data_IF_195713353444
#
_entry.id   IF_195713353444
#
_cell.length_a   1.000
_cell.length_b   1.000
_cell.length_c   1.000
_cell.angle_alpha   90.00
_cell.angle_beta   90.00
_cell.angle_gamma   90.00
#
_symmetry.space_group_name_H-M   'P 1'
#
loop_
_entity.id
_entity.type
_entity.pdbx_description
1 polymer ?
#
# COMPACT_ATOMS: atom_id res chain seq x y z
N UNK A 1 -100.79 -48.03 47.43
CA UNK A 1 -99.81 -49.20 47.59
C UNK A 1 -99.57 -49.10 45.96
N UNK A 2 -98.01 -49.39 45.82
CA UNK A 2 -96.42 -49.23 45.04
C UNK A 2 -97.65 -50.04 43.66
N UNK A 3 -97.29 -49.01 42.33
CA UNK A 3 -96.88 -49.72 40.97
C UNK A 3 -95.46 -49.68 40.93
N UNK A 4 -95.39 -50.97 40.33
CA UNK A 4 -94.07 -51.49 39.83
C UNK A 4 -93.73 -51.11 37.94
N UNK A 5 -93.17 -49.89 38.32
CA UNK A 5 -92.32 -49.45 36.60
C UNK A 5 -91.10 -50.14 36.76
N UNK A 6 -90.74 -50.67 35.05
CA UNK A 6 -89.81 -51.38 34.97
C UNK A 6 -88.90 -49.93 34.25
N UNK A 7 -87.58 -50.15 34.57
CA UNK A 7 -86.58 -49.30 34.26
C UNK A 7 -86.08 -49.76 33.15
N UNK A 8 -86.30 -49.77 31.94
CA UNK A 8 -85.41 -49.98 30.74
C UNK A 8 -84.00 -49.52 30.34
N UNK A 9 -82.97 -50.12 30.76
CA UNK A 9 -81.69 -49.72 30.63
C UNK A 9 -81.40 -49.29 29.16
N UNK A 10 -81.34 -47.79 28.55
CA UNK A 10 -80.75 -47.66 27.30
C UNK A 10 -79.21 -47.32 27.47
N UNK A 11 -78.53 -48.01 27.31
CA UNK A 11 -77.44 -48.17 26.84
C UNK A 11 -77.12 -47.08 25.86
N UNK A 12 -76.20 -45.66 26.26
CA UNK A 12 -76.23 -44.92 25.16
C UNK A 12 -74.65 -45.65 24.82
N UNK A 13 -74.44 -46.19 23.71
CA UNK A 13 -73.67 -46.62 22.61
C UNK A 13 -72.77 -44.74 22.47
N UNK A 14 -71.78 -44.74 23.25
CA UNK A 14 -71.00 -43.15 22.70
C UNK A 14 -70.27 -44.02 21.31
N UNK A 15 -70.48 -43.08 20.33
CA UNK A 15 -70.00 -43.40 19.40
C UNK A 15 -69.08 -42.12 19.50
N UNK A 16 -67.61 -42.19 19.68
CA UNK A 16 -66.94 -41.29 19.57
C UNK A 16 -66.70 -41.12 17.86
N UNK A 17 -66.80 -39.78 17.94
CA UNK A 17 -66.72 -38.75 16.62
C UNK A 17 -65.59 -38.70 17.22
N UNK A 18 -64.44 -39.18 16.21
CA UNK A 18 -63.25 -38.36 16.85
C UNK A 18 -63.46 -36.44 15.77
N UNK A 19 -63.37 -35.79 16.39
CA UNK A 19 -63.44 -33.98 16.62
C UNK A 19 -62.48 -34.08 15.20
N UNK A 20 -63.16 -33.61 13.76
CA UNK A 20 -62.11 -33.13 13.01
C UNK A 20 -61.07 -32.21 13.60
N UNK A 21 -60.27 -32.03 13.59
CA UNK A 21 -58.68 -31.09 14.08
C UNK A 21 -58.79 -30.28 12.81
N UNK A 22 -58.78 -28.85 12.89
CA UNK A 22 -58.59 -28.05 11.84
C UNK A 22 -57.42 -27.15 12.34
N UNK A 23 -56.50 -26.31 11.07
CA UNK A 23 -55.71 -25.86 11.32
C UNK A 23 -56.10 -24.40 10.22
N UNK A 24 -56.11 -23.49 11.53
CA UNK A 24 -56.29 -22.17 10.60
C UNK A 24 -55.09 -21.68 9.81
N UNK A 25 -55.71 -21.26 8.48
CA UNK A 25 -54.72 -20.62 7.35
C UNK A 25 -55.95 -19.59 7.12
N UNK A 26 -55.70 -18.63 7.30
CA UNK A 26 -56.43 -17.08 6.59
C UNK A 26 -55.94 -16.81 5.29
N UNK A 27 -54.73 -17.17 4.56
CA UNK A 27 -54.63 -16.88 3.44
C UNK A 27 -54.99 -17.80 2.33
N UNK A 28 -55.81 -17.24 1.42
CA UNK A 28 -56.75 -17.70 0.41
C UNK A 28 -56.26 -18.82 -0.21
N UNK A 29 -54.68 -18.51 -0.77
CA UNK A 29 -53.50 -18.70 -1.95
C UNK A 29 -52.94 -19.97 -1.13
N UNK A 30 -52.68 -19.67 0.09
CA UNK A 30 -51.89 -20.77 0.94
C UNK A 30 -53.30 -21.95 1.27
N UNK A 31 -54.35 -21.50 1.22
CA UNK A 31 -55.31 -22.82 1.74
C UNK A 31 -55.09 -23.83 0.24
N UNK A 32 -55.77 -22.85 -0.71
CA UNK A 32 -55.96 -23.62 -1.83
C UNK A 32 -55.10 -23.98 -2.39
N UNK A 33 -53.31 -23.97 -2.18
CA UNK A 33 -53.15 -24.87 -2.25
C UNK A 33 -52.58 -25.76 -1.63
N UNK A 34 -52.58 -26.17 -0.58
CA UNK A 34 -52.97 -27.21 0.36
C UNK A 34 -53.90 -27.96 -0.09
N UNK A 35 -55.18 -27.75 -0.38
CA UNK A 35 -56.30 -28.87 -0.86
C UNK A 35 -55.92 -28.82 -2.20
N UNK A 36 -55.29 -28.41 -3.03
CA UNK A 36 -55.16 -28.43 -4.25
C UNK A 36 -54.12 -29.66 -4.52
N UNK A 37 -53.09 -29.58 -3.47
CA UNK A 37 -51.42 -30.60 -3.98
C UNK A 37 -51.50 -31.43 -2.57
N UNK A 38 -52.13 -31.04 -1.46
CA UNK A 38 -52.27 -32.17 -0.48
C UNK A 38 -53.69 -32.61 -0.08
N UNK A 39 -54.39 -33.38 -0.64
CA UNK A 39 -55.25 -34.36 -0.82
C UNK A 39 -56.06 -34.66 0.40
N UNK A 40 -55.05 -34.86 1.66
CA UNK A 40 -55.11 -35.15 2.50
C UNK A 40 -55.41 -34.13 4.03
N UNK A 41 -55.29 -33.09 3.42
CA UNK A 41 -55.28 -31.69 3.80
C UNK A 41 -56.51 -30.79 3.47
N UNK A 42 -57.62 -31.50 2.70
CA UNK A 42 -58.87 -31.01 2.18
C UNK A 42 -60.10 -30.96 3.23
N UNK A 43 -60.98 -30.97 3.70
CA UNK A 43 -61.49 -30.30 4.19
C UNK A 43 -63.18 -30.27 3.88
N UNK A 44 -63.13 -30.04 2.73
CA UNK A 44 -64.19 -30.57 1.54
C UNK A 44 -64.63 -28.86 1.40
N UNK A 45 -64.49 -27.87 1.84
CA UNK A 45 -65.03 -26.39 1.70
C UNK A 45 -63.21 -25.86 1.62
N UNK A 46 -63.94 -25.26 0.53
CA UNK A 46 -62.67 -24.35 -0.20
C UNK A 46 -62.82 -22.80 0.61
N UNK A 47 -61.67 -22.43 0.45
CA UNK A 47 -61.32 -20.87 1.24
C UNK A 47 -62.75 -20.91 2.27
N UNK A 48 -62.41 -21.30 3.19
CA UNK A 48 -62.96 -21.33 4.62
C UNK A 48 -62.12 -21.04 5.69
N UNK A 49 -60.72 -21.07 5.30
CA UNK A 49 -59.64 -20.48 6.06
C UNK A 49 -59.49 -21.70 7.21
N UNK A 50 -59.49 -23.12 6.86
CA UNK A 50 -59.30 -24.12 7.87
C UNK A 50 -58.87 -25.21 6.63
N UNK A 51 -58.04 -26.25 7.39
CA UNK A 51 -57.84 -27.27 6.54
C UNK A 51 -57.36 -28.55 7.32
N UNK A 52 -57.41 -29.74 7.54
CA UNK A 52 -57.18 -30.65 8.56
C UNK A 52 -56.04 -31.08 8.62
N UNK A 53 -55.84 -30.46 10.34
CA UNK A 53 -54.76 -31.02 10.92
C UNK A 53 -53.62 -32.35 10.68
N UNK A 54 -54.43 -33.12 10.94
CA UNK A 54 -53.60 -34.25 10.13
C UNK A 54 -52.72 -34.72 8.72
N UNK A 55 -53.74 -33.51 8.08
CA UNK A 55 -53.08 -33.39 6.38
C UNK A 55 -51.58 -32.82 6.88
N UNK A 56 -51.82 -31.45 7.49
CA UNK A 56 -50.88 -30.75 7.25
C UNK A 56 -49.75 -31.37 8.14
N UNK A 57 -49.82 -31.64 9.43
CA UNK A 57 -48.89 -32.35 9.88
C UNK A 57 -47.90 -33.75 9.65
N UNK A 58 -48.30 -34.11 8.47
CA UNK A 58 -47.79 -35.27 7.95
C UNK A 58 -46.99 -34.72 6.41
N UNK A 59 -46.76 -33.15 6.33
CA UNK A 59 -45.80 -33.04 5.12
C UNK A 59 -45.31 -32.33 5.70
N UNK A 60 -44.00 -33.02 5.03
CA UNK A 60 -42.50 -33.01 5.10
C UNK A 60 -41.51 -32.12 4.46
N UNK A 61 -41.87 -31.65 3.23
CA UNK A 61 -41.37 -30.73 2.05
C UNK A 61 -42.79 -30.15 1.41
N UNK A 62 -42.57 -28.76 1.39
CA UNK A 62 -43.19 -27.91 0.77
C UNK A 62 -42.88 -26.76 0.06
N UNK A 63 -43.76 -26.45 -1.29
CA UNK A 63 -43.01 -25.41 -2.32
C UNK A 63 -44.18 -24.45 -2.55
N UNK A 64 -44.33 -23.21 -1.86
CA UNK A 64 -45.34 -22.54 -2.25
C UNK A 64 -44.74 -21.11 -2.63
N UNK A 65 -44.28 -21.09 -3.65
CA UNK A 65 -42.77 -20.23 -4.27
C UNK A 65 -44.46 -19.40 -5.10
N UNK A 66 -44.15 -18.11 -5.69
CA UNK A 66 -44.73 -17.09 -6.25
C UNK A 66 -46.59 -17.36 -6.32
N UNK A 67 -46.98 -17.55 -4.97
CA UNK A 67 -48.47 -17.71 -5.16
C UNK A 67 -48.98 -16.34 -4.59
N UNK A 68 -48.46 -15.83 -4.21
CA UNK A 68 -49.00 -13.96 -3.96
C UNK A 68 -49.91 -14.12 -2.47
N UNK A 69 -49.17 -14.93 -1.59
CA UNK A 69 -49.06 -15.25 -0.47
C UNK A 69 -48.83 -14.39 0.52
N UNK A 70 -49.79 -13.88 1.30
CA UNK A 70 -49.40 -12.74 2.62
C UNK A 70 -49.09 -13.04 3.85
N UNK A 71 -49.51 -14.29 4.45
CA UNK A 71 -49.69 -14.84 5.23
C UNK A 71 -49.77 -16.27 5.72
N UNK A 72 -48.80 -17.10 6.85
CA UNK A 72 -48.42 -18.16 7.31
C UNK A 72 -48.75 -19.19 8.39
N UNK A 73 -49.99 -17.79 8.74
CA UNK A 73 -50.18 -18.61 9.88
C UNK A 73 -51.03 -20.09 9.80
N UNK A 74 -50.99 -20.70 10.50
CA UNK A 74 -51.11 -22.52 10.68
C UNK A 74 -50.18 -23.19 10.46
N UNK A 75 -48.93 -22.57 9.87
CA UNK A 75 -47.99 -23.05 9.66
C UNK A 75 -46.99 -23.91 10.63
N UNK A 76 -47.66 -23.48 11.50
CA UNK A 76 -47.02 -24.16 13.28
C UNK A 76 -47.78 -25.48 13.32
N UNK A 77 -48.63 -25.92 12.69
CA UNK A 77 -49.10 -27.44 12.61
C UNK A 77 -48.60 -28.01 11.71
N UNK A 78 -47.51 -28.15 10.87
CA UNK A 78 -46.93 -28.70 10.51
C UNK A 78 -45.69 -29.17 10.94
N UNK A 79 -45.73 -30.06 12.08
CA UNK A 79 -45.11 -30.43 12.69
C UNK A 79 -43.40 -31.23 12.10
N UNK A 80 -43.94 -32.43 10.95
CA UNK A 80 -42.90 -32.87 10.11
C UNK A 80 -42.11 -32.24 9.15
N UNK A 81 -41.96 -31.00 8.95
CA UNK A 81 -41.97 -30.07 8.63
C UNK A 81 -40.59 -30.42 8.15
N UNK A 82 -39.93 -30.54 7.05
CA UNK A 82 -38.11 -30.90 6.61
C UNK A 82 -38.16 -29.48 5.76
N UNK A 83 -38.49 -28.93 5.15
CA UNK A 83 -37.94 -28.28 3.69
C UNK A 83 -39.54 -27.26 3.53
N UNK A 84 -39.23 -25.99 3.40
CA UNK A 84 -40.13 -25.22 2.65
C UNK A 84 -39.10 -24.14 1.92
N UNK A 85 -39.96 -23.95 0.88
CA UNK A 85 -40.15 -22.88 -0.05
C UNK A 85 -41.07 -22.09 -0.26
N UNK A 86 -40.94 -20.85 0.06
CA UNK A 86 -41.97 -19.72 0.63
C UNK A 86 -41.50 -18.30 -0.39
N UNK A 87 -40.42 -18.30 -1.42
CA UNK A 87 -39.89 -17.36 -1.72
C UNK A 87 -40.47 -16.53 -2.91
N UNK A 88 -40.67 -15.20 -3.16
CA UNK A 88 -41.47 -14.28 -4.03
C UNK A 88 -42.74 -14.47 -3.56
N UNK A 89 -43.03 -14.18 -2.54
CA UNK A 89 -44.11 -13.64 -1.84
C UNK A 89 -44.18 -12.49 -1.19
N UNK A 90 -45.46 -11.96 -0.40
CA UNK A 90 -45.75 -10.88 0.23
C UNK A 90 -45.42 -11.15 1.83
N UNK A 91 -44.76 -11.97 2.07
CA UNK A 91 -44.85 -12.07 3.83
C UNK A 91 -43.66 -11.18 4.03
N UNK A 92 -44.50 -10.95 5.81
CA UNK A 92 -43.52 -9.46 6.33
C UNK A 92 -43.33 -10.19 7.52
N UNK A 93 -43.88 -11.14 8.02
CA UNK A 93 -43.19 -12.12 9.09
C UNK A 93 -42.98 -13.50 9.18
N UNK A 94 -42.49 -14.59 9.69
CA UNK A 94 -42.21 -15.85 9.76
C UNK A 94 -42.14 -16.51 11.00
N UNK A 95 -42.68 -17.32 11.45
CA UNK A 95 -42.59 -17.61 12.82
C UNK A 95 -42.58 -19.00 12.83
N UNK A 96 -41.28 -20.09 12.37
CA UNK A 96 -41.06 -21.74 12.51
C UNK A 96 -40.96 -21.90 14.12
N UNK A 97 -41.46 -21.53 15.15
CA UNK A 97 -41.25 -21.84 16.40
C UNK A 97 -41.58 -23.46 17.12
N UNK A 98 -42.66 -23.73 15.97
CA UNK A 98 -43.10 -25.43 16.19
C UNK A 98 -42.46 -26.28 14.97
N UNK A 99 -42.10 -25.44 13.99
CA UNK A 99 -41.50 -27.02 12.99
C UNK A 99 -40.06 -27.39 13.32
N UNK A 100 -39.71 -28.60 14.50
CA UNK A 100 -38.02 -28.46 14.80
C UNK A 100 -37.66 -29.61 14.01
N UNK A 101 -37.92 -29.82 13.40
CA UNK A 101 -37.43 -30.62 12.27
C UNK A 101 -36.91 -29.82 10.57
N UNK A 102 -37.25 -28.60 10.89
CA UNK A 102 -37.05 -27.75 9.58
C UNK A 102 -35.00 -28.07 9.18
N UNK A 103 -34.96 -28.36 8.14
CA UNK A 103 -33.34 -28.04 7.80
C UNK A 103 -32.90 -27.35 6.53
N UNK A 104 -34.29 -26.77 6.36
CA UNK A 104 -34.19 -26.10 4.78
C UNK A 104 -35.03 -25.35 4.64
N UNK A 105 -34.90 -23.96 4.58
CA UNK A 105 -35.66 -22.90 4.18
C UNK A 105 -35.29 -21.79 3.61
N UNK A 106 -36.09 -21.48 1.90
CA UNK A 106 -35.88 -20.58 1.52
C UNK A 106 -37.01 -19.86 1.34
N UNK A 107 -36.92 -18.23 2.28
CA UNK A 107 -38.03 -17.37 2.22
C UNK A 107 -37.44 -15.92 1.10
N UNK A 108 -36.76 -16.21 0.60
CA UNK A 108 -36.13 -15.04 -0.43
C UNK A 108 -37.30 -14.09 -0.99
N UNK A 109 -36.88 -12.66 -1.15
CA UNK A 109 -38.44 -11.90 -2.05
C UNK A 109 -39.30 -12.27 -1.64
N UNK A 110 -39.28 -11.09 -0.29
CA UNK A 110 -40.19 -11.50 0.78
C UNK A 110 -40.51 -10.09 1.13
N UNK A 111 -41.22 -9.52 2.60
CA UNK A 111 -41.11 -8.19 2.45
C UNK A 111 -40.94 -8.21 4.04
N UNK A 112 -39.81 -9.71 4.58
CA UNK A 112 -39.89 -9.81 5.60
C UNK A 112 -38.76 -9.08 6.76
N UNK A 113 -39.30 -8.10 7.74
CA UNK A 113 -38.70 -7.50 9.16
C UNK A 113 -38.30 -7.94 10.12
N UNK A 114 -38.91 -9.23 10.24
CA UNK A 114 -38.38 -10.43 11.23
C UNK A 114 -38.51 -11.47 11.16
N UNK A 115 -37.17 -12.45 10.89
CA UNK A 115 -37.27 -13.73 10.57
C UNK A 115 -37.30 -14.84 12.55
N UNK A 116 -37.91 -15.85 12.99
CA UNK A 116 -37.37 -16.33 14.15
C UNK A 116 -37.43 -17.56 13.41
N UNK A 117 -36.14 -17.89 14.15
CA UNK A 117 -35.55 -19.14 13.71
C UNK A 117 -34.99 -20.37 14.54
N UNK A 118 -35.35 -19.51 15.49
CA UNK A 118 -34.27 -19.55 17.06
C UNK A 118 -34.77 -21.54 18.05
N UNK A 119 -35.95 -21.75 17.00
CA UNK A 119 -36.01 -22.85 17.94
C UNK A 119 -35.95 -23.81 16.33
N UNK A 120 -35.47 -23.94 15.56
CA UNK A 120 -35.03 -24.59 14.71
C UNK A 120 -33.38 -25.66 14.56
N UNK A 121 -33.19 -25.63 15.78
CA UNK A 121 -31.58 -26.13 15.90
C UNK A 121 -31.15 -27.53 14.61
N UNK A 122 -31.74 -27.89 13.55
CA UNK A 122 -31.08 -28.44 12.39
C UNK A 122 -31.12 -27.83 11.32
N UNK A 123 -31.39 -26.63 11.47
CA UNK A 123 -31.24 -26.28 9.57
C UNK A 123 -30.08 -25.95 9.52
N UNK A 124 -29.96 -26.25 8.25
CA UNK A 124 -28.40 -26.61 7.59
C UNK A 124 -28.40 -25.35 6.47
N UNK A 125 -29.43 -25.07 5.91
CA UNK A 125 -29.88 -24.20 4.84
C UNK A 125 -30.47 -22.83 4.74
N UNK A 126 -30.22 -22.27 5.35
CA UNK A 126 -31.06 -20.46 5.50
C UNK A 126 -30.84 -19.47 4.17
N UNK A 127 -32.23 -19.38 3.38
CA UNK A 127 -31.71 -18.54 2.27
C UNK A 127 -32.71 -17.15 2.45
N UNK A 128 -32.80 -16.08 3.25
CA UNK A 128 -33.84 -15.10 3.39
C UNK A 128 -32.90 -13.74 2.22
N UNK A 129 -32.77 -13.81 1.21
CA UNK A 129 -31.88 -13.23 0.51
C UNK A 129 -33.64 -11.39 0.13
N UNK A 130 -33.04 -10.48 -0.31
CA UNK A 130 -34.08 -9.85 -1.00
C UNK A 130 -35.32 -9.71 0.25
N UNK A 131 -34.89 -8.88 1.40
CA UNK A 131 -35.85 -9.23 2.66
C UNK A 131 -35.73 -7.55 3.20
N UNK A 132 -36.24 -7.07 3.93
CA UNK A 132 -36.22 -5.76 4.82
C UNK A 132 -35.30 -6.30 6.30
N UNK A 133 -34.96 -7.59 6.58
CA UNK A 133 -33.79 -7.58 7.81
C UNK A 133 -32.77 -6.53 7.84
N UNK A 134 -33.70 -6.23 9.73
CA UNK A 134 -31.81 -5.21 9.87
C UNK A 134 -31.18 -5.88 10.96
N UNK A 135 -31.82 -6.82 11.11
CA UNK A 135 -31.39 -7.91 12.12
C UNK A 135 -31.49 -9.34 12.23
N UNK A 136 -30.62 -10.21 12.30
CA UNK A 136 -30.92 -11.46 12.78
C UNK A 136 -30.44 -12.77 13.40
N UNK A 137 -30.76 -13.37 14.21
CA UNK A 137 -30.35 -14.03 15.34
C UNK A 137 -30.30 -15.81 15.52
N UNK A 138 -28.86 -15.89 14.25
CA UNK A 138 -28.82 -17.15 14.14
C UNK A 138 -27.82 -18.19 15.02
N UNK A 139 -27.44 -18.23 16.43
CA UNK A 139 -27.17 -18.14 17.38
C UNK A 139 -27.65 -19.95 17.76
N UNK A 140 -28.79 -19.90 17.71
CA UNK A 140 -29.61 -21.63 17.73
C UNK A 140 -29.12 -22.39 16.58
N UNK A 141 -28.69 -22.19 15.14
CA UNK A 141 -28.58 -22.95 14.23
C UNK A 141 -27.02 -23.42 13.49
N UNK A 142 -26.58 -23.62 14.91
CA UNK A 142 -25.08 -24.68 14.79
C UNK A 142 -24.98 -25.50 13.03
N UNK A 143 -25.91 -25.75 12.85
CA UNK A 143 -26.05 -26.80 12.09
C UNK A 143 -25.80 -26.01 10.45
N UNK A 144 -26.07 -24.57 10.27
CA UNK A 144 -26.29 -24.13 8.98
C UNK A 144 -24.59 -24.00 8.22
N UNK A 145 -24.74 -24.48 7.26
CA UNK A 145 -23.89 -24.71 6.28
C UNK A 145 -24.09 -23.55 5.15
N UNK A 146 -25.40 -23.41 4.66
CA UNK A 146 -25.39 -22.41 3.47
C UNK A 146 -26.19 -21.03 4.15
N UNK A 147 -25.88 -19.96 4.19
CA UNK A 147 -26.65 -18.63 4.87
C UNK A 147 -26.26 -17.78 3.77
N UNK A 148 -27.58 -17.38 2.97
CA UNK A 148 -27.41 -16.23 2.07
C UNK A 148 -28.68 -15.60 3.11
N UNK A 149 -27.71 -14.23 2.93
CA UNK A 149 -28.50 -13.51 3.71
C UNK A 149 -28.49 -11.67 2.99
N UNK A 150 -28.04 -11.98 1.33
CA UNK A 150 -27.47 -10.45 0.87
C UNK A 150 -29.21 -10.02 0.31
N UNK A 151 -29.22 -8.15 0.13
CA UNK A 151 -29.78 -7.13 0.11
C UNK A 151 -31.19 -7.35 1.18
N UNK A 152 -30.40 -6.91 2.60
CA UNK A 152 -30.99 -6.60 3.56
C UNK A 152 -30.74 -5.22 4.11
N UNK A 153 -30.66 -4.77 5.24
CA UNK A 153 -30.62 -4.10 6.18
C UNK A 153 -29.53 -4.21 7.30
N UNK A 154 -28.62 -5.13 7.43
CA UNK A 154 -28.00 -6.12 8.45
C UNK A 154 -26.99 -5.35 8.56
N UNK A 155 -26.59 -4.57 10.11
CA UNK A 155 -25.31 -3.98 10.25
C UNK A 155 -24.58 -4.45 11.15
N UNK A 156 -25.26 -5.40 11.80
CA UNK A 156 -24.02 -6.20 12.37
C UNK A 156 -24.69 -7.80 12.38
N UNK A 157 -23.58 -9.20 12.53
CA UNK A 157 -24.44 -10.42 12.77
C UNK A 157 -22.93 -11.20 13.49
N UNK A 158 -24.07 -11.49 14.86
CA UNK A 158 -22.79 -12.65 15.24
C UNK A 158 -22.86 -14.29 14.72
N UNK A 159 -21.82 -14.54 14.57
CA UNK A 159 -21.32 -15.82 13.99
C UNK A 159 -20.27 -17.16 14.67
N UNK A 160 -20.65 -16.65 15.73
CA UNK A 160 -19.42 -17.36 16.68
C UNK A 160 -20.45 -18.86 17.41
N UNK A 161 -21.54 -19.09 16.36
CA UNK A 161 -22.06 -20.57 16.78
C UNK A 161 -21.96 -21.24 15.60
N UNK A 162 -22.12 -20.85 14.48
CA UNK A 162 -22.38 -21.25 13.12
C UNK A 162 -20.89 -21.37 12.39
N UNK A 163 -20.44 -22.57 13.46
CA UNK A 163 -18.80 -22.91 13.02
C UNK A 163 -18.49 -23.74 11.39
N UNK A 164 -19.98 -24.56 11.25
CA UNK A 164 -19.82 -25.26 10.09
C UNK A 164 -20.18 -24.42 8.83
N UNK A 165 -20.50 -23.06 8.92
CA UNK A 165 -21.07 -22.72 7.24
C UNK A 165 -19.46 -22.48 6.65
N UNK A 166 -19.97 -22.70 5.39
CA UNK A 166 -19.31 -22.93 4.00
C UNK A 166 -19.64 -22.03 2.81
N UNK A 167 -20.70 -21.55 3.23
CA UNK A 167 -21.20 -20.62 2.13
C UNK A 167 -21.86 -19.76 2.93
N UNK A 168 -21.37 -18.49 2.74
CA UNK A 168 -21.75 -17.10 3.36
C UNK A 168 -21.85 -15.86 2.40
N UNK A 169 -23.20 -15.28 2.24
CA UNK A 169 -23.65 -14.05 1.22
C UNK A 169 -24.16 -13.53 2.35
N UNK A 170 -23.55 -12.46 2.31
CA UNK A 170 -24.07 -10.98 3.25
C UNK A 170 -23.86 -9.73 2.24
N UNK A 171 -23.73 -10.08 0.85
CA UNK A 171 -23.66 -8.81 0.11
C UNK A 171 -24.55 -7.75 0.03
N UNK A 172 -24.80 -6.89 -0.46
CA UNK A 172 -25.92 -5.49 -0.13
C UNK A 172 -26.56 -5.64 1.24
N UNK A 173 -25.67 -4.87 2.00
CA UNK A 173 -26.31 -5.16 3.73
C UNK A 173 -25.47 -3.74 3.78
N UNK A 174 -25.34 -3.27 5.21
CA UNK A 174 -24.67 -1.94 6.14
C UNK A 174 -23.49 -2.30 6.93
N UNK A 175 -22.89 -3.81 6.62
CA UNK A 175 -21.91 -4.31 7.49
C UNK A 175 -20.72 -3.06 7.34
N UNK A 176 -20.45 -3.13 8.92
CA UNK A 176 -19.07 -1.58 8.78
C UNK A 176 -17.85 -3.21 9.63
N UNK A 177 -18.20 -3.70 9.84
CA UNK A 177 -17.09 -4.96 10.31
C UNK A 177 -17.54 -6.57 10.33
N UNK A 178 -16.87 -7.31 10.35
CA UNK A 178 -17.36 -9.00 10.73
C UNK A 178 -16.06 -9.53 10.98
N UNK A 179 -16.80 -10.75 11.63
CA UNK A 179 -15.90 -11.60 12.19
C UNK A 179 -16.17 -13.15 11.85
N UNK A 180 -15.21 -13.58 10.89
CA UNK A 180 -15.63 -14.43 10.21
C UNK A 180 -14.22 -15.77 11.12
N UNK A 181 -13.76 -15.56 11.92
CA UNK A 181 -12.22 -15.89 12.55
C UNK A 181 -12.36 -17.37 13.34
N UNK A 182 -13.47 -17.75 13.63
CA UNK A 182 -14.54 -18.97 13.93
C UNK A 182 -14.83 -19.82 12.84
N UNK A 183 -14.67 -19.58 11.74
CA UNK A 183 -15.48 -20.44 10.92
C UNK A 183 -14.77 -20.69 9.82
N UNK A 184 -13.41 -21.94 10.53
CA UNK A 184 -12.39 -22.38 10.05
C UNK A 184 -12.82 -23.13 8.52
N UNK A 185 -13.93 -23.86 8.26
CA UNK A 185 -14.40 -24.45 7.06
C UNK A 185 -14.96 -23.50 6.08
N UNK A 186 -15.20 -22.50 6.23
CA UNK A 186 -15.87 -21.65 5.06
C UNK A 186 -15.01 -21.72 3.32
N UNK A 187 -15.54 -21.76 2.71
CA UNK A 187 -15.21 -22.13 1.19
C UNK A 187 -15.98 -20.90 0.31
N UNK A 188 -16.74 -19.98 0.63
CA UNK A 188 -16.87 -19.11 -0.28
C UNK A 188 -17.43 -17.98 0.69
N UNK A 189 -17.67 -16.77 0.99
CA UNK A 189 -17.50 -15.49 1.54
C UNK A 189 -17.65 -14.48 0.49
N UNK A 190 -19.07 -14.27 0.14
CA UNK A 190 -19.71 -12.61 -0.16
C UNK A 190 -20.01 -11.94 0.25
N UNK A 191 -19.41 -10.40 0.25
CA UNK A 191 -19.39 -9.43 1.39
C UNK A 191 -19.31 -8.02 0.55
N UNK A 192 -19.98 -8.72 -0.62
CA UNK A 192 -20.18 -7.34 -1.62
C UNK A 192 -21.17 -6.27 -1.42
N UNK A 193 -20.89 -5.07 -1.39
CA UNK A 193 -21.52 -3.72 -1.51
C UNK A 193 -21.63 -3.59 0.07
N UNK A 194 -21.04 -3.62 1.22
CA UNK A 194 -20.70 -3.01 2.61
C UNK A 194 -20.24 -2.12 2.71
N UNK A 195 -19.83 -1.39 4.20
CA UNK A 195 -18.82 -0.59 4.35
C UNK A 195 -17.48 -0.74 5.30
N UNK A 196 -17.21 -2.07 4.84
CA UNK A 196 -15.86 -2.60 5.90
C UNK A 196 -14.58 -2.11 5.26
N UNK A 197 -14.18 -1.35 6.74
CA UNK A 197 -12.67 -0.87 6.52
C UNK A 197 -11.63 -1.76 6.46
N UNK A 198 -11.78 -2.86 7.30
CA UNK A 198 -10.93 -4.48 7.58
C UNK A 198 -11.43 -5.82 7.50
N UNK A 199 -11.17 -6.91 6.86
CA UNK A 199 -11.85 -8.25 7.14
C UNK A 199 -10.40 -8.97 7.67
N UNK A 200 -10.17 -9.51 8.79
CA UNK A 200 -9.51 -10.89 8.34
C UNK A 200 -9.88 -12.39 8.30
N UNK A 201 -9.76 -12.88 7.14
CA UNK A 201 -9.56 -13.90 6.73
C UNK A 201 -8.46 -14.98 6.79
N UNK A 202 -7.52 -15.10 8.03
CA UNK A 202 -6.21 -15.68 8.27
C UNK A 202 -6.65 -16.92 8.49
N UNK A 203 -7.67 -17.55 9.40
CA UNK A 203 -8.79 -18.80 9.81
C UNK A 203 -9.24 -19.64 8.87
N UNK A 204 -9.67 -18.49 7.80
CA UNK A 204 -10.59 -19.24 6.80
C UNK A 204 -9.74 -19.78 5.46
N UNK A 205 -8.66 -20.64 5.65
CA UNK A 205 -7.83 -20.94 5.20
C UNK A 205 -8.18 -22.35 3.96
N UNK A 206 -9.51 -22.82 3.97
CA UNK A 206 -10.18 -23.57 2.94
C UNK A 206 -11.23 -22.64 2.10
N UNK A 207 -10.88 -21.06 1.91
CA UNK A 207 -11.48 -19.91 1.12
C UNK A 207 -10.98 -20.51 -0.13
N UNK A 208 -12.02 -20.50 -1.48
CA UNK A 208 -11.87 -20.92 -2.70
C UNK A 208 -12.44 -19.94 -3.54
N UNK A 209 -12.77 -18.82 -2.75
CA UNK A 209 -13.86 -17.69 -3.44
C UNK A 209 -14.28 -16.54 -2.75
N UNK A 210 -13.75 -15.66 -2.86
CA UNK A 210 -13.66 -14.43 -1.85
C UNK A 210 -14.36 -12.94 -2.43
N UNK A 211 -15.33 -12.70 -2.69
CA UNK A 211 -15.73 -11.41 -3.35
C UNK A 211 -16.21 -10.23 -1.75
N UNK A 212 -15.21 -9.02 -2.36
CA UNK A 212 -15.45 -8.09 -1.20
C UNK A 212 -15.48 -6.46 -1.90
N UNK A 213 -16.02 -7.14 -3.54
CA UNK A 213 -16.02 -5.51 -4.03
C UNK A 213 -16.69 -4.88 -3.46
N UNK A 214 -16.88 -3.38 -3.91
CA UNK A 214 -17.25 -2.45 -3.64
C UNK A 214 -17.87 -2.53 -2.07
N UNK A 215 -16.45 -1.92 -1.25
CA UNK A 215 -16.03 -1.41 0.42
C UNK A 215 -15.35 -0.86 0.62
N UNK A 216 -14.62 -0.20 1.88
CA UNK A 216 -13.90 0.59 1.97
C UNK A 216 -12.29 -0.09 2.33
N UNK A 217 -11.89 -1.21 1.89
CA UNK A 217 -10.72 -1.58 2.74
C UNK A 217 -9.32 -1.32 2.26
N UNK A 218 -8.90 -0.62 2.82
CA UNK A 218 -7.75 -0.19 2.62
C UNK A 218 -6.32 -1.17 2.87
N UNK A 219 -6.37 -2.38 3.60
CA UNK A 219 -5.75 -3.39 3.15
C UNK A 219 -6.82 -4.68 3.26
N UNK A 220 -5.57 -5.91 3.16
CA UNK A 220 -6.03 -7.21 3.11
C UNK A 220 -5.14 -8.31 3.14
N UNK A 221 -5.05 -9.10 4.00
CA UNK A 221 -4.05 -10.11 4.30
C UNK A 221 -4.65 -11.36 3.66
N UNK A 222 -4.59 -11.57 2.59
CA UNK A 222 -4.95 -13.21 2.29
C UNK A 222 -4.21 -14.13 1.93
N UNK A 223 -2.90 -14.13 2.93
CA UNK A 223 -1.68 -15.28 2.26
C UNK A 223 -1.85 -16.48 2.76
N UNK A 224 -2.88 -16.72 3.59
CA UNK A 224 -3.09 -17.92 4.41
C UNK A 224 -4.22 -18.84 3.64
N UNK A 225 -4.73 -18.10 2.59
CA UNK A 225 -5.82 -18.74 2.01
C UNK A 225 -5.56 -19.33 0.95
N UNK A 226 -4.80 -20.07 0.49
CA UNK A 226 -4.00 -20.68 -0.17
C UNK A 226 -4.36 -21.46 -1.26
N UNK A 227 -5.83 -21.74 -1.16
CA UNK A 227 -6.69 -22.43 -2.14
C UNK A 227 -7.41 -21.80 -2.92
N UNK A 228 -7.19 -20.27 -2.63
CA UNK A 228 -8.14 -19.36 -3.41
C UNK A 228 -7.96 -19.62 -4.89
N UNK A 229 -9.36 -19.64 -5.45
CA UNK A 229 -9.46 -19.59 -6.93
C UNK A 229 -10.09 -18.01 -7.74
N UNK A 230 -11.02 -17.59 -6.68
CA UNK A 230 -11.64 -16.56 -6.90
C UNK A 230 -11.50 -15.54 -6.26
N UNK A 231 -10.74 -13.81 -6.85
CA UNK A 231 -10.50 -13.21 -5.85
C UNK A 231 -11.15 -11.86 -5.98
N UNK A 232 -12.11 -11.34 -5.70
CA UNK A 232 -12.23 -10.05 -6.43
C UNK A 232 -12.69 -8.62 -5.21
N UNK A 233 -11.75 -7.48 -5.08
CA UNK A 233 -11.15 -6.77 -3.97
C UNK A 233 -11.65 -5.70 -4.87
N UNK A 234 -12.10 -5.24 -6.48
CA UNK A 234 -12.72 -4.14 -6.94
C UNK A 234 -13.59 -3.46 -6.32
N UNK A 235 -13.20 -1.67 -6.60
CA UNK A 235 -13.72 -0.82 -5.31
C UNK A 235 -13.30 -0.84 -4.11
N UNK A 236 -12.30 -0.65 -3.69
CA UNK A 236 -11.77 -0.28 -2.38
C UNK A 236 -11.06 0.78 -2.35
N UNK A 237 -10.28 0.88 -1.36
CA UNK A 237 -9.34 1.95 -1.08
C UNK A 237 -7.58 1.14 -1.16
N UNK A 238 -7.21 0.02 -1.70
CA UNK A 238 -6.43 -0.68 -1.56
C UNK A 238 -5.14 0.00 -2.45
N UNK A 239 -3.54 0.26 -1.33
CA UNK A 239 -2.61 0.90 -1.89
C UNK A 239 -1.83 0.22 -2.42
N UNK A 240 -1.86 -0.85 -1.67
CA UNK A 240 -1.00 -2.39 -2.18
C UNK A 240 -1.90 -4.03 -2.38
N UNK A 241 -1.64 -4.92 -2.87
CA UNK A 241 -2.06 -6.36 -2.43
C UNK A 241 -1.28 -7.21 -2.22
N UNK A 242 -0.73 -8.12 -1.38
CA UNK A 242 0.22 -9.26 -1.81
C UNK A 242 -0.39 -10.61 -2.54
N UNK A 243 -0.57 -11.12 -3.17
CA UNK A 243 -1.06 -12.59 -3.64
C UNK A 243 -0.32 -13.52 -4.18
N UNK A 244 0.96 -13.62 -3.54
CA UNK A 244 2.62 -13.85 -3.71
C UNK A 244 2.18 -15.81 -3.29
N UNK A 245 1.48 -16.29 -2.34
CA UNK A 245 1.26 -17.36 -1.95
C UNK A 245 -0.17 -17.65 -2.63
N UNK A 246 -1.11 -16.75 -3.47
CA UNK A 246 -2.18 -17.30 -3.60
C UNK A 246 -1.80 -18.04 -5.38
N UNK A 247 -1.16 -19.34 -5.27
CA UNK A 247 -1.02 -19.70 -6.63
C UNK A 247 -1.91 -20.40 -7.37
N UNK A 248 -2.85 -20.21 -6.76
CA UNK A 248 -4.73 -21.23 -7.22
C UNK A 248 -5.47 -19.96 -7.80
N UNK A 249 -5.19 -18.85 -7.82
CA UNK A 249 -5.86 -17.98 -8.67
C UNK A 249 -5.56 -18.15 -9.99
N UNK A 250 -7.41 -18.19 -10.64
CA UNK A 250 -7.83 -18.02 -12.00
C UNK A 250 -8.29 -16.78 -12.08
N UNK A 251 -9.09 -16.03 -10.86
CA UNK A 251 -9.84 -14.63 -11.60
C UNK A 251 -9.39 -13.88 -10.44
N UNK A 252 -8.86 -12.81 -10.54
CA UNK A 252 -8.28 -11.55 -10.13
C UNK A 252 -8.91 -10.47 -10.48
N UNK A 253 -9.91 -9.25 -9.71
CA UNK A 253 -10.32 -8.37 -9.81
C UNK A 253 -9.65 -7.68 -8.92
N UNK A 254 -8.93 -6.33 -9.16
CA UNK A 254 -8.74 -5.30 -8.03
C UNK A 254 -8.33 -3.63 -9.08
N UNK A 255 -9.71 -3.64 -9.73
CA UNK A 255 -9.68 -2.35 -10.52
C UNK A 255 -10.78 -1.68 -9.36
N UNK A 256 -10.52 -0.40 -9.67
CA UNK A 256 -10.87 1.06 -8.98
C UNK A 256 -10.36 0.87 -7.19
N UNK A 257 -9.04 0.96 -7.50
CA UNK A 257 -8.40 0.80 -6.11
C UNK A 257 -7.59 1.72 -6.41
N UNK A 258 -6.13 1.79 -5.46
CA UNK A 258 -4.93 3.05 -5.44
C UNK A 258 -3.86 2.08 -5.59
N UNK A 259 -3.59 0.94 -6.02
CA UNK A 259 -2.52 0.42 -6.59
C UNK A 259 -1.47 0.80 -7.31
N UNK A 260 -0.41 1.04 -6.99
CA UNK A 260 1.21 1.82 -7.79
C UNK A 260 1.89 0.68 -8.84
N UNK A 261 1.34 -0.64 -8.06
CA UNK A 261 2.13 -1.51 -8.94
C UNK A 261 1.09 -2.98 -8.50
N UNK A 262 1.55 -4.01 -9.38
CA UNK A 262 1.04 -5.29 -8.73
C UNK A 262 2.10 -6.28 -9.30
N UNK A 263 2.53 -7.38 -8.46
CA UNK A 263 3.02 -8.02 -8.91
C UNK A 263 1.77 -9.89 -9.23
N UNK A 264 1.88 -10.19 -10.67
CA UNK A 264 1.33 -11.51 -10.45
C UNK A 264 1.95 -12.50 -11.16
N UNK A 265 3.56 -12.91 -11.28
CA UNK A 265 4.07 -13.26 -11.97
C UNK A 265 4.79 -14.44 -11.35
N UNK A 266 4.06 -14.85 -9.97
CA UNK A 266 3.58 -16.13 -9.27
C UNK A 266 2.44 -16.87 -9.36
N UNK A 267 1.40 -15.70 -10.13
CA UNK A 267 0.28 -16.86 -10.10
C UNK A 267 -0.08 -17.29 -11.38
N UNK A 268 0.37 -18.17 -11.65
CA UNK A 268 0.97 -18.58 -13.25
C UNK A 268 -0.77 -18.98 -13.80
N UNK A 269 -1.60 -19.15 -12.79
CA UNK A 269 -3.06 -19.90 -13.23
C UNK A 269 -4.15 -18.63 -13.79
N UNK A 270 -3.74 -17.37 -13.91
CA UNK A 270 -5.03 -16.11 -13.99
C UNK A 270 -5.22 -16.49 -15.55
N UNK A 271 -6.24 -16.60 -15.50
CA UNK A 271 -7.02 -16.48 -16.76
C UNK A 271 -7.84 -15.44 -17.18
N UNK A 272 -7.99 -14.87 -15.67
CA UNK A 272 -8.81 -13.63 -15.65
C UNK A 272 -8.48 -12.36 -15.27
N UNK A 273 -7.96 -11.20 -15.10
CA UNK A 273 -7.43 -10.20 -14.72
C UNK A 273 -8.53 -8.80 -14.85
N UNK A 274 -8.14 -7.67 -13.81
CA UNK A 274 -9.13 -6.63 -14.40
C UNK A 274 -8.38 -5.62 -12.78
N UNK A 275 -7.40 -5.07 -13.17
CA UNK A 275 -6.84 -4.20 -12.36
C UNK A 275 -6.29 -2.37 -13.00
N UNK A 276 -7.69 -2.48 -13.74
CA UNK A 276 -7.95 -0.74 -14.61
C UNK A 276 -8.25 0.20 -13.17
N UNK A 277 -8.50 1.41 -13.91
CA UNK A 277 -8.80 2.41 -12.81
C UNK A 277 -7.93 2.46 -11.67
N UNK A 278 -6.65 2.17 -11.75
CA UNK A 278 -5.88 2.18 -10.79
C UNK A 278 -4.92 3.24 -10.43
N UNK A 279 -3.22 3.67 -10.02
CA UNK A 279 -2.91 4.10 -10.63
C UNK A 279 -1.19 3.37 -11.03
N UNK A 280 -1.32 2.23 -11.95
CA UNK A 280 -0.56 1.35 -12.05
C UNK A 280 0.48 2.07 -12.89
N UNK A 281 1.58 1.83 -12.84
CA UNK A 281 2.72 2.11 -13.90
C UNK A 281 3.20 0.69 -14.58
N UNK A 282 2.83 -0.20 -13.46
CA UNK A 282 3.51 -1.52 -14.11
C UNK A 282 2.78 -2.77 -13.40
N UNK A 283 2.38 -3.57 -13.86
CA UNK A 283 2.27 -5.09 -13.75
C UNK A 283 3.13 -6.48 -13.83
N UNK A 284 3.51 -6.76 -13.20
CA UNK A 284 4.52 -7.54 -12.86
C UNK A 284 4.28 -8.80 -13.62
N UNK A 285 4.72 -9.62 -14.71
CA UNK A 285 4.14 -11.12 -14.88
C UNK A 285 5.32 -12.05 -14.92
N UNK A 286 4.86 -13.24 -15.46
CA UNK A 286 5.70 -14.34 -16.17
C UNK A 286 6.43 -13.99 -17.12
N UNK A 287 5.16 -13.74 -18.62
CA UNK A 287 5.49 -13.65 -19.37
C UNK A 287 4.33 -12.85 -20.64
N UNK A 288 5.58 -11.28 -20.59
CA UNK A 288 4.90 -10.12 -21.64
C UNK A 288 4.38 -10.65 -22.64
N UNK A 289 4.72 -11.86 -23.47
CA UNK A 289 3.89 -11.71 -24.99
C UNK A 289 2.80 -12.92 -24.32
N UNK A 290 2.33 -13.28 -23.35
CA UNK A 290 0.85 -14.02 -23.14
C UNK A 290 -0.08 -12.90 -22.23
N UNK A 291 1.01 -12.17 -21.81
CA UNK A 291 -0.74 -10.91 -21.33
C UNK A 291 -0.79 -10.05 -22.49
N UNK A 292 0.18 -9.23 -22.86
CA UNK A 292 -0.03 -8.75 -24.23
C UNK A 292 -1.36 -9.14 -25.31
N UNK A 293 -1.14 -10.97 -25.16
CA UNK A 293 -2.27 -11.32 -26.04
C UNK A 293 -3.38 -11.12 -25.46
N UNK A 294 -3.45 -11.70 -23.95
CA UNK A 294 -4.75 -11.95 -23.61
C UNK A 294 -5.15 -10.18 -23.18
N UNK A 295 -4.65 -9.16 -23.47
CA UNK A 295 -4.78 -7.77 -22.98
C UNK A 295 -5.91 -7.67 -24.89
N UNK A 296 -5.38 -8.33 -26.10
CA UNK A 296 -5.46 -7.85 -27.19
C UNK A 296 -6.78 -8.88 -27.36
N UNK A 297 -7.38 -9.50 -26.87
CA UNK A 297 -8.56 -10.80 -27.47
C UNK A 297 -9.75 -10.23 -27.80
N UNK A 298 -10.17 -10.77 -28.95
CA UNK A 298 -11.31 -10.16 -29.74
C UNK A 298 -12.30 -11.33 -29.68
N UNK A 299 -13.30 -11.27 -28.73
CA UNK A 299 -14.34 -12.08 -28.73
C UNK A 299 -15.40 -11.75 -29.77
N UNK A 300 -15.45 -11.54 -30.95
CA UNK A 300 -16.70 -10.85 -31.83
C UNK A 300 -16.29 -9.61 -32.23
N UNK A 301 -17.47 -8.95 -32.21
CA UNK A 301 -17.21 -6.88 -32.48
C UNK A 301 -16.77 -6.50 -31.52
N UNK A 302 -17.00 -6.99 -30.45
CA UNK A 302 -16.83 -6.31 -29.00
C UNK A 302 -15.16 -6.88 -28.57
N UNK A 303 -14.53 -5.56 -28.10
CA UNK A 303 -12.95 -6.00 -27.28
C UNK A 303 -13.44 -6.72 -25.84
N UNK A 304 -13.63 -8.11 -25.77
CA UNK A 304 -13.75 -8.21 -24.78
C UNK A 304 -12.25 -9.15 -23.98
N UNK A 305 -11.52 -8.19 -23.57
CA UNK A 305 -10.31 -8.42 -22.64
C UNK A 305 -10.24 -9.13 -21.69
N UNK A 306 -9.47 -10.51 -21.61
CA UNK A 306 -9.49 -11.18 -20.17
C UNK A 306 -8.39 -10.30 -19.17
N UNK A 307 -7.69 -9.51 -19.65
CA UNK A 307 -6.73 -8.90 -19.30
C UNK A 307 -6.64 -7.39 -19.25
N UNK A 308 -7.43 -6.61 -17.99
CA UNK A 308 -7.26 -5.06 -18.32
C UNK A 308 -6.48 -4.59 -17.19
N UNK A 309 -5.64 -3.61 -17.52
CA UNK A 309 -4.88 -2.76 -16.93
C UNK A 309 -5.01 -1.18 -17.09
N UNK A 310 -4.55 -0.50 -16.25
CA UNK A 310 -4.32 1.14 -16.65
C UNK A 310 -3.84 1.32 -18.10
N UNK A 311 -4.12 2.45 -18.76
CA UNK A 311 -4.05 2.89 -20.09
C UNK A 311 -2.13 3.05 -20.25
N UNK A 312 -1.94 3.85 -18.65
CA UNK A 312 -0.50 3.77 -18.39
C UNK A 312 0.48 2.74 -17.96
N UNK A 313 -0.28 1.86 -17.51
CA UNK A 313 -0.03 0.88 -16.94
C UNK A 313 1.23 -0.30 -18.30
N UNK A 314 2.61 -0.38 -18.23
CA UNK A 314 3.29 -1.79 -18.88
C UNK A 314 3.09 -3.29 -18.12
N UNK A 315 3.42 -4.42 -19.13
CA UNK A 315 3.52 -5.30 -18.86
C UNK A 315 5.16 -5.69 -18.63
N UNK A 316 5.14 -6.28 -17.62
CA UNK A 316 7.09 -6.35 -17.49
C UNK A 316 7.50 -7.53 -16.35
N UNK A 317 8.47 -8.03 -16.57
CA UNK A 317 9.11 -9.44 -16.01
C UNK A 317 9.65 -9.11 -14.49
N UNK A 318 9.86 -7.43 -14.21
CA UNK A 318 10.68 -6.68 -13.60
C UNK A 318 10.05 -5.32 -13.20
N UNK A 319 9.42 -5.05 -12.39
CA UNK A 319 8.88 -4.01 -12.32
C UNK A 319 9.66 -3.05 -11.20
N UNK A 320 10.69 -3.81 -10.50
CA UNK A 320 11.48 -2.89 -9.74
C UNK A 320 12.60 -2.75 -10.81
N UNK A 321 13.00 -3.01 -11.64
CA UNK A 321 14.02 -2.98 -12.47
C UNK A 321 13.94 -2.03 -13.82
N UNK A 322 12.78 -1.64 -14.20
CA UNK A 322 12.05 -0.57 -14.84
C UNK A 322 12.43 1.10 -14.60
N UNK A 323 12.13 0.95 -13.87
CA UNK A 323 12.31 2.27 -13.04
C UNK A 323 13.71 2.60 -12.28
N UNK A 324 14.01 3.89 -12.73
CA UNK A 324 15.43 4.26 -12.19
C UNK A 324 16.08 5.31 -13.55
N UNK A 325 16.91 6.45 -12.55
CA UNK A 325 17.69 7.55 -13.49
C UNK A 325 17.86 7.13 -14.97
N UNK A 326 17.31 7.40 -15.48
CA UNK A 326 17.08 6.94 -16.89
C UNK A 326 18.58 8.15 -17.81
N UNK A 327 18.84 9.04 -17.36
CA UNK A 327 19.84 9.57 -17.73
C UNK A 327 21.51 9.40 -17.49
N UNK A 328 22.12 9.24 -18.72
CA UNK A 328 23.87 8.70 -18.50
C UNK A 328 24.41 9.76 -18.41
N UNK A 329 23.79 11.14 -17.61
CA UNK A 329 24.74 12.40 -17.29
C UNK A 329 24.87 12.11 -15.92
N UNK A 330 23.93 11.54 -15.11
CA UNK A 330 23.45 11.74 -13.40
C UNK A 330 24.49 10.76 -13.32
N UNK A 331 25.04 10.57 -11.37
CA UNK A 331 25.59 9.66 -11.02
C UNK A 331 25.00 9.01 -10.43
N UNK A 332 23.53 8.65 -10.45
CA UNK A 332 22.82 7.12 -9.93
C UNK A 332 21.68 6.69 -11.68
N UNK A 333 22.83 7.05 -12.70
CA UNK A 333 21.93 6.48 -13.96
C UNK A 333 22.31 4.79 -13.56
N UNK A 334 21.18 4.57 -14.02
CA UNK A 334 20.57 3.04 -14.12
C UNK A 334 20.59 2.24 -15.33
N UNK A 335 21.32 1.70 -15.98
CA UNK A 335 21.43 1.31 -17.52
C UNK A 335 20.38 -0.14 -17.62
N UNK A 336 20.04 -0.59 -16.58
CA UNK A 336 18.39 -1.44 -16.92
C UNK A 336 17.60 -1.21 -16.81
N UNK A 337 17.18 0.42 -16.41
CA UNK A 337 16.02 1.25 -16.40
C UNK A 337 15.76 1.82 -17.74
N UNK A 338 14.37 1.43 -17.84
CA UNK A 338 13.72 2.09 -19.08
C UNK A 338 12.94 2.93 -19.03
N UNK A 339 12.59 3.72 -18.03
CA UNK A 339 11.72 4.62 -17.27
C UNK A 339 12.18 5.37 -16.48
N UNK A 340 12.21 6.97 -16.86
CA UNK A 340 12.86 7.65 -15.37
C UNK A 340 11.88 7.95 -14.48
N UNK A 341 12.02 7.67 -13.49
CA UNK A 341 11.54 7.93 -12.11
C UNK A 341 11.88 9.41 -11.25
N UNK A 342 12.52 10.20 -12.16
CA UNK A 342 12.86 11.78 -11.32
C UNK A 342 13.81 11.85 -10.24
N UNK A 343 14.46 10.41 -9.85
CA UNK A 343 15.45 10.28 -9.22
C UNK A 343 16.63 10.48 -9.41
N UNK A 344 17.40 11.11 -10.52
CA UNK A 344 18.59 11.62 -11.46
C UNK A 344 18.85 12.59 -10.27
N UNK A 345 20.05 11.97 -10.09
CA UNK A 345 20.93 12.93 -8.94
C UNK A 345 22.61 13.14 -10.01
N UNK A 346 22.69 14.75 -10.15
CA UNK A 346 24.10 15.18 -10.87
C UNK A 346 24.96 15.57 -9.95
N UNK A 347 26.23 15.68 -10.66
CA UNK A 347 27.36 15.98 -9.47
C UNK A 347 26.61 17.51 -9.19
N UNK A 348 27.59 18.19 -8.12
CA UNK A 348 27.62 19.43 -8.08
C UNK A 348 28.27 20.08 -9.14
N UNK A 349 28.31 21.80 -8.67
CA UNK A 349 29.38 22.60 -10.17
C UNK A 349 31.05 22.15 -10.04
N UNK A 350 31.56 22.17 -10.67
CA UNK A 350 33.46 21.59 -11.06
C UNK A 350 33.67 20.18 -10.27
N UNK A 351 32.52 19.39 -10.08
CA UNK A 351 32.73 18.18 -9.25
C UNK A 351 32.07 16.70 -10.42
N UNK A 352 32.68 15.72 -10.06
CA UNK A 352 32.54 14.56 -10.46
C UNK A 352 31.21 13.52 -9.67
N UNK A 353 31.02 12.52 -10.03
CA UNK A 353 29.85 11.94 -9.49
C UNK A 353 30.44 11.25 -7.89
N UNK A 354 31.98 11.20 -7.44
CA UNK A 354 32.41 10.64 -7.01
C UNK A 354 32.70 11.85 -5.57
N UNK A 355 32.01 12.81 -6.06
CA UNK A 355 32.70 14.18 -5.50
C UNK A 355 34.03 15.25 -5.53
N UNK A 356 34.65 14.49 -6.15
CA UNK A 356 36.24 14.79 -6.89
C UNK A 356 35.85 16.07 -7.52
N UNK A 357 36.91 17.05 -7.29
CA UNK A 357 37.09 17.94 -8.14
C UNK A 357 37.42 17.84 -9.70
N UNK A 358 36.46 18.45 -10.71
CA UNK A 358 37.31 18.21 -12.14
C UNK A 358 38.83 18.65 -12.40
N UNK A 359 38.98 18.37 -13.54
CA UNK A 359 40.79 18.65 -13.72
C UNK A 359 40.56 20.12 -13.71
N UNK A 360 41.29 20.81 -12.85
CA UNK A 360 41.85 22.27 -12.86
C UNK A 360 40.66 22.98 -11.99
N UNK A 361 40.65 22.34 -10.92
CA UNK A 361 39.53 22.51 -10.13
C UNK A 361 40.05 22.01 -8.59
N UNK A 362 40.19 22.98 -7.78
CA UNK A 362 40.54 21.70 -6.31
C UNK A 362 39.62 22.80 -5.15
N UNK A 363 39.09 21.56 -4.24
CA UNK A 363 38.73 21.71 -2.85
C UNK A 363 39.62 22.50 -1.99
N UNK A 364 39.21 23.72 -1.60
CA UNK A 364 40.00 24.28 -0.55
C UNK A 364 39.09 24.74 0.75
N UNK A 365 37.91 24.08 1.27
CA UNK A 365 36.71 23.66 2.52
C UNK A 365 35.98 24.69 2.22
N UNK A 366 35.36 24.89 0.71
CA UNK A 366 34.13 25.52 0.13
C UNK A 366 33.26 25.05 -0.99
N UNK A 367 34.37 23.66 -1.53
CA UNK A 367 33.50 23.25 -2.76
C UNK A 367 34.70 23.43 -3.43
N UNK A 368 34.52 23.02 -5.25
CA UNK A 368 35.68 22.83 -5.91
C UNK A 368 35.91 24.50 -6.83
N UNK A 369 37.30 25.28 -6.23
CA UNK A 369 36.90 26.51 -6.84
C UNK A 369 38.26 26.31 -8.16
N UNK A 370 38.56 26.98 -9.38
CA UNK A 370 39.10 27.19 -10.02
C UNK A 370 40.73 26.98 -9.46
N UNK A 371 42.07 26.10 -10.27
CA UNK A 371 42.89 26.62 -9.55
C UNK A 371 43.36 27.84 -10.90
N UNK A 372 43.80 28.77 -9.71
CA UNK A 372 44.55 29.86 -10.59
C UNK A 372 46.13 29.58 -9.98
N UNK A 373 47.09 29.43 -10.78
CA UNK A 373 48.70 29.20 -10.29
C UNK A 373 49.08 30.52 -10.23
N UNK A 374 50.24 30.84 -9.83
CA UNK A 374 51.20 31.81 -9.57
C UNK A 374 51.79 32.06 -7.63
N UNK A 375 52.61 32.63 -8.03
CA UNK A 375 52.97 32.79 -6.24
C UNK A 375 51.97 33.16 -5.26
N UNK A 376 51.90 32.38 -4.29
CA UNK A 376 50.86 33.12 -2.89
C UNK A 376 51.54 33.81 -1.77
N UNK A 377 52.81 33.31 -1.83
CA UNK A 377 53.61 34.38 -0.77
C UNK A 377 53.81 35.81 -1.05
N UNK A 378 52.74 36.26 -0.05
CA UNK A 378 52.85 37.66 0.09
C UNK A 378 54.17 38.62 -0.03
N UNK A 379 54.86 37.88 0.33
CA UNK A 379 56.37 38.50 0.54
C UNK A 379 57.13 37.90 -0.71
N UNK A 380 56.81 38.02 -1.40
CA UNK A 380 57.64 37.26 -2.91
C UNK A 380 57.50 38.32 -3.87
N UNK A 381 58.70 38.42 -4.93
CA UNK A 381 58.51 39.66 -5.56
C UNK A 381 57.34 39.66 -6.51
N UNK A 382 57.20 38.23 -7.53
CA UNK A 382 56.29 37.94 -8.12
C UNK A 382 54.81 37.42 -7.19
N UNK A 383 54.71 38.03 -6.18
CA UNK A 383 53.49 37.82 -5.26
C UNK A 383 52.40 37.98 -6.39
N UNK A 384 51.34 37.24 -6.92
CA UNK A 384 50.07 37.24 -7.38
C UNK A 384 48.45 36.89 -6.74
N UNK A 385 48.04 38.12 -6.12
CA UNK A 385 46.92 38.71 -5.16
C UNK A 385 45.81 37.54 -5.71
N UNK A 386 45.57 37.24 -6.94
CA UNK A 386 44.72 35.97 -7.35
C UNK A 386 45.13 34.40 -7.35
N UNK A 387 46.77 34.58 -7.46
CA UNK A 387 46.72 32.86 -6.89
C UNK A 387 46.15 32.40 -5.80
N UNK A 388 45.46 31.22 -5.83
CA UNK A 388 45.08 30.60 -5.02
C UNK A 388 45.40 29.05 -4.74
N UNK A 389 46.80 28.47 -5.93
CA UNK A 389 47.70 27.65 -5.98
C UNK A 389 49.09 27.87 -6.19
N UNK A 390 49.92 27.62 -5.16
CA UNK A 390 51.47 27.47 -5.55
C UNK A 390 51.81 26.95 -6.65
N UNK A 391 52.34 27.39 -7.57
CA UNK A 391 53.22 26.22 -8.39
C UNK A 391 54.82 26.59 -8.17
N UNK A 392 55.10 27.26 -6.99
CA UNK A 392 56.80 27.03 -7.09
C UNK A 392 57.53 28.19 -7.73
N UNK A 393 56.45 29.50 -8.57
CA UNK A 393 56.81 30.17 -8.91
C UNK A 393 57.71 31.47 -8.11
N UNK A 394 57.69 31.39 -6.68
CA UNK A 394 58.01 32.41 -6.16
C UNK A 394 59.67 32.91 -6.00
N UNK A 395 59.52 34.25 -6.45
CA UNK A 395 60.71 34.74 -6.43
C UNK A 395 61.28 35.92 -5.69
N UNK A 396 62.51 35.56 -4.97
CA UNK A 396 62.69 37.01 -3.43
C UNK A 396 63.73 37.52 -3.98
N UNK A 397 63.79 38.49 -3.43
CA UNK A 397 64.67 39.87 -3.44
C UNK A 397 66.04 38.73 -2.85
N UNK A 398 67.20 38.97 -3.58
CA UNK A 398 68.42 39.03 -2.32
C UNK A 398 68.52 39.61 -1.36
N UNK A 399 69.48 39.22 -0.87
CA UNK A 399 69.79 39.47 0.93
C UNK A 399 70.20 40.82 0.51
N UNK A 400 69.48 41.63 1.43
CA UNK A 400 69.41 43.18 1.87
C UNK A 400 69.15 44.11 0.33
N UNK A 401 68.33 43.48 -0.71
CA UNK A 401 67.72 44.39 -1.61
C UNK A 401 66.16 43.97 -1.70
N UNK A 402 65.65 45.17 -2.53
CA UNK A 402 64.39 45.10 -2.88
C UNK A 402 63.58 43.74 -4.15
N UNK A 403 62.90 44.04 -4.04
CA UNK A 403 62.50 43.23 -5.35
C UNK A 403 62.39 43.76 -6.78
N UNK A 404 63.13 44.66 -7.00
CA UNK A 404 63.98 45.36 -7.90
C UNK A 404 65.54 45.41 -8.35
N UNK A 405 65.94 44.54 -6.91
CA UNK A 405 67.69 44.55 -7.12
C UNK A 405 67.97 45.65 -6.75
N UNK A 406 67.22 46.38 -6.04
CA UNK A 406 68.14 48.26 -5.43
C UNK A 406 68.36 47.56 -4.08
N UNK A 407 69.51 47.86 -3.24
CA UNK A 407 69.96 47.95 -2.14
C UNK A 407 69.11 48.83 -0.98
N UNK A 408 68.72 47.97 -0.04
CA UNK A 408 67.71 48.59 0.95
C UNK A 408 68.66 49.53 1.79
N UNK A 409 68.22 50.56 2.18
CA UNK A 409 68.39 51.47 3.39
C UNK A 409 69.66 51.32 4.21
N UNK A 410 70.78 51.60 4.33
CA UNK A 410 72.09 51.18 5.18
C UNK A 410 72.86 50.13 4.19
N UNK A 411 72.58 49.62 3.10
CA UNK A 411 73.29 49.26 2.29
C UNK A 411 73.61 49.99 0.81
N UNK A 412 74.89 49.41 -0.04
CA UNK A 412 75.16 49.80 -1.20
C UNK A 412 75.51 49.12 -2.17
N UNK A 413 75.42 49.20 -3.33
CA UNK A 413 75.94 47.85 -4.21
C UNK A 413 77.32 47.94 -4.71
N UNK A 414 77.68 46.84 -4.27
CA UNK A 414 79.34 46.48 -4.84
C UNK A 414 79.44 45.79 -5.27
N UNK A 415 79.69 45.70 -6.64
CA UNK A 415 79.96 44.46 -7.75
C UNK A 415 78.44 43.78 -7.95
N UNK A 416 78.00 44.33 -7.49
CA UNK A 416 76.47 43.38 -7.77
C UNK A 416 75.79 42.65 -6.45
N UNK A 417 76.15 43.12 -5.37
CA UNK A 417 76.24 42.12 -3.74
C UNK A 417 75.32 43.92 -2.81
N UNK A 418 74.82 43.75 -2.69
CA UNK A 418 74.42 44.50 -1.39
C UNK A 418 75.01 45.01 0.02
N UNK A 419 76.02 45.07 0.13
CA UNK A 419 77.20 45.46 1.25
C UNK A 419 76.56 46.68 2.04
N UNK A 420 76.82 46.08 3.37
CA UNK A 420 76.56 47.05 4.87
C UNK A 420 77.24 48.64 4.58
N UNK A 421 77.03 49.73 4.22
CA UNK A 421 77.47 50.93 4.09
C UNK A 421 78.72 51.12 5.94
N UNK A 422 79.82 51.33 5.37
CA UNK A 422 80.83 51.39 6.51
C UNK A 422 81.41 53.11 5.94
N UNK A 423 80.69 53.54 6.90
CA UNK A 423 81.67 54.87 6.93
C UNK A 423 82.83 55.49 7.27
N UNK A 424 84.11 55.97 6.49
CA UNK A 424 85.00 56.34 6.80
C UNK A 424 86.06 56.77 5.75
N UNK A 425 86.95 57.21 5.93
CA UNK A 425 88.09 57.87 4.91
C UNK A 425 88.54 56.48 4.07
N UNK A 426 87.95 56.39 2.90
CA UNK A 426 88.08 55.95 1.64
C UNK A 426 89.26 56.29 0.80
N UNK A 427 89.74 57.16 0.58
CA UNK A 427 91.26 57.36 0.39
C UNK A 427 92.30 56.80 0.91
N UNK A 428 92.86 55.65 -0.06
CA UNK A 428 94.16 55.28 0.50
C UNK A 428 95.77 56.20 0.98
N UNK A 429 95.86 57.10 0.43
CA UNK A 429 96.77 58.21 0.32
C UNK A 429 96.66 59.47 1.86
N UNK A 430 95.02 58.76 2.47
CA UNK A 430 94.93 59.59 3.72
C UNK A 430 95.61 59.03 5.10
N UNK A 431 95.83 59.59 6.00
CA UNK A 431 96.58 59.09 6.92
C UNK A 431 95.28 58.75 8.16
N UNK A 432 94.34 58.77 7.94
CA UNK A 432 93.05 57.73 8.53
C UNK A 432 92.17 56.99 7.66
N UNK A 433 92.94 56.48 6.35
CA UNK A 433 92.57 55.54 5.79
C UNK A 433 91.88 54.56 6.73
N UNK A 434 90.46 54.27 6.51
CA UNK A 434 90.19 52.91 7.12
C UNK A 434 89.95 51.82 5.74
N UNK A 435 90.49 50.53 5.74
CA UNK A 435 90.20 49.64 4.76
C UNK A 435 88.98 48.98 5.00
N UNK A 436 88.61 49.06 5.80
CA UNK A 436 87.02 48.40 6.20
C UNK A 436 85.97 49.68 5.53
N UNK A 437 86.10 51.13 5.11
CA UNK A 437 85.29 51.81 5.18
C UNK A 437 84.51 51.68 3.52
N UNK A 438 83.97 51.73 2.58
CA UNK A 438 83.28 51.59 1.87
C UNK A 438 82.53 52.85 1.10
N UNK A 439 82.42 53.83 1.81
CA UNK A 439 81.80 55.13 1.54
C UNK A 439 81.92 56.03 2.48
N UNK A 440 82.99 57.26 1.71
CA UNK A 440 83.32 58.33 2.32
C UNK A 440 82.85 59.48 2.76
N UNK A 441 83.00 59.10 4.21
CA UNK A 441 82.18 60.19 5.32
C UNK A 441 83.39 61.53 5.28
N UNK A 442 83.94 61.87 4.37
CA UNK A 442 84.58 63.01 4.39
C UNK A 442 85.89 63.61 5.67
N UNK A 443 85.59 62.54 7.00
CA UNK A 443 86.87 62.58 7.43
C UNK A 443 88.60 62.44 7.24
N UNK A 444 88.69 62.38 5.71
CA UNK A 444 90.19 62.01 5.26
C UNK A 444 91.30 63.20 6.10
N UNK A 445 91.97 63.06 6.64
CA UNK A 445 92.87 63.74 6.86
C UNK A 445 94.24 63.24 6.17
N UNK A 446 94.75 64.06 5.48
CA UNK A 446 96.01 64.38 4.57
C UNK A 446 97.21 64.78 5.61
N UNK A 447 98.39 64.15 5.20
CA UNK A 447 99.82 64.71 5.40
C UNK A 447 99.82 65.86 5.06
N UNK A 448 100.26 66.90 5.69
CA UNK A 448 101.03 68.58 5.90
C UNK A 448 102.24 68.42 4.54
N UNK A 449 102.17 69.10 3.44
CA UNK A 449 103.04 68.47 2.26
C UNK A 449 104.11 69.13 2.65
N UNK A 450 104.98 67.76 2.13
CA UNK A 450 106.39 67.39 2.48
C UNK A 450 106.79 66.24 4.02
N UNK A 451 105.46 65.76 4.77
CA UNK A 451 105.53 65.25 5.49
C UNK A 451 104.85 63.96 5.56
N UNK A 452 104.62 63.29 6.07
CA UNK A 452 104.18 61.77 6.65
C UNK A 452 103.26 61.82 7.59
N UNK A 453 102.35 60.91 8.05
CA UNK A 453 101.19 61.14 8.71
C UNK A 453 101.04 61.05 9.99
N UNK A 454 102.49 60.89 10.15
CA UNK A 454 102.59 61.17 11.98
C UNK A 454 103.31 62.52 11.92
N UNK A 455 103.23 63.65 10.86
CA UNK A 455 103.80 64.91 11.01
C UNK A 455 105.73 64.96 10.94
N UNK A 456 106.31 63.85 10.80
CA UNK A 456 107.27 63.62 10.38
C UNK A 456 107.83 64.31 9.03
N UNK A 457 108.77 65.51 8.76
CA UNK A 457 109.27 65.39 7.21
C UNK A 457 109.65 64.42 6.49
N UNK A 458 109.40 63.99 5.76
CA UNK A 458 109.49 63.42 4.36
C UNK A 458 111.36 63.18 3.94
N UNK A 459 112.02 62.26 3.67
CA UNK A 459 113.39 62.25 3.38
C UNK A 459 113.72 63.71 1.98
N UNK A 460 114.77 64.39 2.57
CA UNK A 460 115.17 65.55 2.52
C UNK A 460 114.32 66.97 2.40
N UNK A 461 113.54 67.13 3.39
CA UNK A 461 113.59 68.34 3.89
C UNK A 461 113.29 67.83 5.48
N UNK A 462 113.44 69.46 6.43
CA UNK A 462 113.99 69.72 7.45
C UNK A 462 112.58 70.18 8.40
N UNK A 463 112.27 69.94 9.59
CA UNK A 463 111.42 70.81 10.19
C UNK A 463 111.90 72.13 10.50
N UNK A 464 111.95 73.48 10.34
CA UNK A 464 112.14 74.07 10.88
C UNK A 464 111.36 74.58 11.87
N UNK A 465 110.42 74.56 12.19
CA UNK A 465 110.16 75.34 13.44
C UNK A 465 109.36 74.39 14.74
N UNK A 466 109.46 73.04 14.64
CA UNK A 466 109.65 72.31 15.59
C UNK A 466 108.18 72.09 16.43
#
# INVERSE_FOLDING_TARGET
MKYLFLFLIISFISFGQDSLQLTFVPDNNFETYLETFFPDCDNGIDNDSYVLTNGVSSITFMAINNLGINDLTGIQDFTSLVGLNCSNNNLTSLDFSTNLDLETLYCQNNDLVILNISSNYNLITLNANLNELSSIDISQNPELEIVQLNNNYISSIDLSANISVKELDLSDNNLSSIDVGGIGVLETLYLIRNELININVSNNTLLVDLDLYNNNLNNIDVSTNLDLSRLNLASNDLDEIDISNNLLLVELTVNDNNLSELDISSNTLIEKLWCFNNSLQCVQVLDVYYATQQENTLIGNSTNSFYRKDSNAIWSLDCEGEFGCTDISACNYDSFSSIDDDSCLYPLENEDCDGDCLQGYYDFGNGCELIIEGCTVSNACNFNPNANFDNGSCEYAAINSDCNGDCLDGYIDIQGECVLIVEGCTDSVACNYDELANEDDESCEYAAINSDCNGDCLDGYIDIQG
#
